data_IF_449282043190
#
_entry.id   IF_449282043190
#
_cell.length_a   1.000
_cell.length_b   1.000
_cell.length_c   1.000
_cell.angle_alpha   90.00
_cell.angle_beta   90.00
_cell.angle_gamma   90.00
#
_symmetry.space_group_name_H-M   'P 1'
#
loop_
_entity.id
_entity.type
_entity.pdbx_description
1 polymer ?
#
# COMPACT_ATOMS: atom_id res chain seq x y z
N UNK A 1 6.46 -14.37 7.81
CA UNK A 1 5.65 -14.52 9.50
C UNK A 1 5.68 -15.16 10.21
N UNK A 2 5.49 -16.65 9.93
CA UNK A 2 5.38 -17.75 11.49
C UNK A 2 7.30 -17.49 12.01
N UNK A 3 7.80 -17.07 11.97
CA UNK A 3 9.05 -16.73 12.59
C UNK A 3 9.15 -15.86 13.27
N UNK A 4 8.81 -14.47 12.71
CA UNK A 4 8.29 -12.86 13.68
C UNK A 4 7.60 -13.52 14.39
N UNK A 5 6.51 -14.29 14.30
CA UNK A 5 5.50 -14.66 15.11
C UNK A 5 5.68 -15.02 16.61
N UNK A 6 6.66 -16.55 16.25
CA UNK A 6 7.94 -17.24 17.30
C UNK A 6 8.46 -16.88 18.44
N UNK A 7 9.01 -15.70 17.47
CA UNK A 7 9.98 -14.84 18.20
C UNK A 7 9.65 -13.75 18.80
N UNK A 8 8.00 -13.33 19.10
CA UNK A 8 7.42 -12.16 19.35
C UNK A 8 7.57 -11.10 18.88
N UNK A 9 8.26 -11.29 17.37
CA UNK A 9 8.96 -9.63 17.17
C UNK A 9 7.79 -9.09 15.78
N UNK A 10 6.57 -10.25 15.79
CA UNK A 10 5.92 -9.65 14.71
C UNK A 10 4.94 -8.14 15.35
N UNK A 11 4.91 -7.90 16.37
CA UNK A 11 3.55 -7.15 17.14
C UNK A 11 4.75 -5.57 16.45
N UNK A 12 5.40 -5.35 17.00
CA UNK A 12 7.08 -4.37 16.42
C UNK A 12 7.07 -4.63 14.83
N UNK A 13 7.00 -5.19 14.07
CA UNK A 13 7.58 -5.29 12.91
C UNK A 13 6.57 -5.53 11.61
N UNK A 14 6.42 -4.53 11.14
CA UNK A 14 5.15 -4.06 10.20
C UNK A 14 5.91 -4.73 8.69
N UNK A 15 5.38 -5.82 8.37
CA UNK A 15 5.93 -6.67 7.16
C UNK A 15 4.58 -5.95 5.97
N UNK A 16 5.34 -5.86 5.14
CA UNK A 16 4.61 -5.11 3.75
C UNK A 16 5.05 -6.46 2.59
N UNK A 17 3.97 -6.73 1.93
CA UNK A 17 4.34 -7.76 0.32
C UNK A 17 3.37 -7.26 -0.92
N UNK A 18 3.67 -6.40 -1.95
CA UNK A 18 3.11 -6.40 -2.53
C UNK A 18 3.98 -6.17 -3.91
N UNK A 19 3.58 -5.99 -4.70
CA UNK A 19 4.16 -5.37 -6.55
C UNK A 19 4.14 -3.78 -6.49
N UNK A 20 5.11 -3.41 -7.72
CA UNK A 20 4.74 -1.84 -7.57
C UNK A 20 3.69 -1.39 -8.36
N UNK A 21 2.72 -2.09 -9.13
CA UNK A 21 1.69 -1.62 -9.94
C UNK A 21 0.98 -3.37 -9.67
N UNK A 22 -0.37 -3.13 -10.35
CA UNK A 22 -1.17 -4.14 -10.57
C UNK A 22 -1.08 -4.99 -11.93
N UNK A 23 -1.96 -5.73 -12.64
CA UNK A 23 -2.13 -6.58 -13.57
C UNK A 23 -3.67 -7.00 -14.27
N UNK A 24 -3.69 -5.92 -15.04
CA UNK A 24 -4.95 -5.56 -15.77
C UNK A 24 -5.53 -7.29 -15.93
N UNK A 25 -7.00 -7.42 -16.13
CA UNK A 25 -7.48 -8.70 -16.86
C UNK A 25 -7.14 -9.22 -18.07
N UNK A 26 -6.78 -8.32 -19.19
CA UNK A 26 -6.59 -8.26 -20.08
C UNK A 26 -4.80 -8.72 -20.65
N UNK A 27 -4.74 -9.26 -21.51
CA UNK A 27 -3.41 -9.50 -21.96
C UNK A 27 -2.53 -8.37 -22.29
N UNK A 28 -0.72 -8.85 -22.27
CA UNK A 28 -0.20 -7.53 -22.70
C UNK A 28 0.04 -8.09 -24.19
N UNK A 29 -0.47 -6.66 -25.23
CA UNK A 29 -0.55 -6.88 -26.21
C UNK A 29 1.02 -7.03 -27.05
N UNK A 30 2.13 -6.53 -26.21
CA UNK A 30 3.37 -6.68 -26.92
C UNK A 30 4.24 -7.67 -25.90
N UNK A 31 3.51 -8.37 -25.58
CA UNK A 31 4.14 -9.73 -24.72
C UNK A 31 4.43 -11.38 -25.65
N UNK A 32 4.86 -10.89 -27.18
CA UNK A 32 5.16 -11.55 -27.87
C UNK A 32 3.89 -13.12 -28.01
N UNK A 33 4.44 -14.73 -28.20
CA UNK A 33 3.78 -15.45 -28.48
C UNK A 33 3.45 -16.22 -26.99
N UNK A 34 3.96 -15.94 -25.72
CA UNK A 34 2.93 -16.41 -24.63
C UNK A 34 3.42 -14.67 -23.66
N UNK A 35 2.17 -13.95 -24.01
CA UNK A 35 1.87 -12.66 -22.76
C UNK A 35 1.46 -12.92 -21.75
N UNK A 36 1.67 -12.63 -20.44
CA UNK A 36 0.56 -11.98 -18.72
C UNK A 36 0.11 -11.11 -19.50
N UNK A 37 -0.50 -10.80 -18.36
CA UNK A 37 -1.52 -9.92 -18.26
C UNK A 37 -0.52 -8.43 -17.99
N UNK A 38 -1.11 -7.48 -18.93
CA UNK A 38 -0.85 -5.94 -19.08
C UNK A 38 -0.79 -5.14 -17.94
N UNK A 39 0.33 -4.52 -17.37
CA UNK A 39 0.45 -3.76 -16.26
C UNK A 39 -1.08 -2.76 -16.20
N UNK A 40 -1.20 -2.78 -14.69
CA UNK A 40 -2.51 -1.96 -13.82
C UNK A 40 -1.97 -1.13 -12.98
N UNK A 41 -2.33 0.17 -13.46
CA UNK A 41 -1.60 1.76 -12.47
C UNK A 41 -2.90 1.90 -11.57
N UNK A 42 -4.06 1.34 -12.19
CA UNK A 42 -5.33 1.74 -11.38
C UNK A 42 -5.72 0.92 -10.25
N UNK A 43 -5.07 0.09 -9.98
CA UNK A 43 -5.52 -1.19 -9.09
C UNK A 43 -4.21 -2.12 -8.91
N UNK A 44 -3.90 -3.10 -7.55
CA UNK A 44 -2.87 -3.61 -7.00
C UNK A 44 -3.48 -3.92 -6.06
N UNK A 45 -2.72 -5.19 -5.45
CA UNK A 45 -3.27 -5.45 -3.91
C UNK A 45 -1.89 -5.53 -3.31
N UNK A 46 -2.19 -4.88 -1.44
CA UNK A 46 -0.68 -5.05 -0.60
C UNK A 46 -1.20 -5.87 0.27
N UNK A 47 -0.19 -6.52 1.01
CA UNK A 47 -0.31 -7.48 2.52
C UNK A 47 0.19 -7.31 3.07
N UNK A 48 -0.09 -6.34 4.45
CA UNK A 48 0.40 -5.95 5.34
C UNK A 48 0.03 -7.08 6.81
N UNK A 49 0.97 -7.22 7.68
CA UNK A 49 1.12 -7.53 8.70
C UNK A 49 1.87 -7.35 10.03
N UNK A 50 1.44 -7.45 11.30
CA UNK A 50 2.33 -6.71 12.35
C UNK A 50 2.38 -5.44 12.19
N UNK A 51 2.91 -5.12 13.29
CA UNK A 51 3.07 -3.47 13.54
C UNK A 51 2.28 -3.20 13.73
N UNK A 52 1.13 -3.29 14.81
CA UNK A 52 -0.01 -2.33 14.58
C UNK A 52 -0.98 -2.59 13.81
N UNK A 53 -0.54 -2.99 12.43
CA UNK A 53 -1.80 -3.80 11.55
C UNK A 53 -3.07 -4.43 11.80
N UNK A 54 -4.18 -4.41 11.98
CA UNK A 54 -5.41 -5.43 12.17
C UNK A 54 -5.37 -6.28 11.18
N UNK A 55 -5.06 -7.58 11.47
CA UNK A 55 -5.00 -8.82 10.99
C UNK A 55 -6.82 -9.55 10.76
N UNK A 56 -6.35 -10.60 9.52
CA UNK A 56 -7.74 -10.71 9.42
C UNK A 56 -8.47 -9.67 8.44
N UNK A 57 -8.07 -8.50 8.23
CA UNK A 57 -9.30 -8.02 7.00
C UNK A 57 -9.10 -7.64 5.93
N UNK A 58 -9.96 -7.50 5.34
CA UNK A 58 -9.41 -6.81 3.70
C UNK A 58 -10.61 -5.62 3.61
N UNK A 59 -9.11 -4.63 3.16
CA UNK A 59 -9.68 -3.25 2.63
C UNK A 59 -9.57 -2.56 1.40
N UNK A 60 -10.77 -2.27 0.81
CA UNK A 60 -10.97 -2.20 -0.49
C UNK A 60 -11.23 -3.42 -1.59
N UNK A 61 -11.52 -2.66 -2.60
CA UNK A 61 -12.37 -3.96 -3.28
C UNK A 61 -12.09 -3.14 -5.11
N UNK A 62 -11.84 -3.93 -6.03
CA UNK A 62 -11.50 -3.62 -7.42
C UNK A 62 -12.91 -3.69 -7.80
N UNK A 63 -13.74 -3.58 -9.25
CA UNK A 63 -14.45 -3.64 -10.05
C UNK A 63 -14.61 -5.13 -10.28
N UNK A 64 -16.06 -5.72 -10.85
CA UNK A 64 -15.97 -7.09 -10.80
C UNK A 64 -14.94 -7.51 -12.19
N UNK A 65 -14.27 -6.98 -12.99
CA UNK A 65 -13.56 -7.17 -14.07
C UNK A 65 -11.94 -7.20 -13.64
N UNK A 66 -11.77 -6.34 -11.90
CA UNK A 66 -10.18 -6.25 -12.06
C UNK A 66 -9.40 -5.06 -12.13
N UNK A 67 -10.31 -4.37 -13.39
CA UNK A 67 -9.99 -3.13 -13.89
C UNK A 67 -9.48 -2.31 -13.11
N UNK A 68 -9.73 -1.65 -12.36
CA UNK A 68 -10.12 -0.56 -11.05
C UNK A 68 -10.22 -0.46 -10.04
N UNK A 69 -9.85 0.54 -9.14
CA UNK A 69 -9.83 0.56 -7.37
C UNK A 69 -11.52 0.76 -7.36
N UNK A 70 -12.62 -0.12 -7.10
CA UNK A 70 -13.96 0.73 -6.83
C UNK A 70 -14.58 1.22 -5.40
N UNK A 71 -14.05 0.60 -4.52
CA UNK A 71 -14.26 0.79 -2.81
C UNK A 71 -13.45 0.68 -2.42
N UNK A 72 -13.28 2.02 -1.40
CA UNK A 72 -12.29 2.22 -0.06
C UNK A 72 -10.81 2.52 -0.47
N UNK A 73 -10.70 3.17 -2.09
CA UNK A 73 -9.51 3.29 -2.47
C UNK A 73 -8.35 4.24 -1.83
N UNK A 74 -7.65 3.22 -1.89
CA UNK A 74 -6.17 3.67 -1.06
C UNK A 74 -5.12 4.18 -2.08
N UNK A 75 -5.14 5.23 -2.27
CA UNK A 75 -4.02 6.05 -3.11
C UNK A 75 -2.89 5.83 -2.31
N UNK A 76 -1.51 5.39 -2.91
CA UNK A 76 -0.22 5.29 -2.79
C UNK A 76 0.15 6.19 -1.95
N UNK A 77 0.04 7.64 -1.59
CA UNK A 77 0.24 8.60 -0.43
C UNK A 77 -0.66 8.71 0.79
N UNK A 78 -2.21 7.36 0.57
CA UNK A 78 -2.62 7.45 1.79
C UNK A 78 -1.68 6.08 2.48
N UNK A 79 -1.35 5.07 1.59
CA UNK A 79 -0.29 3.97 1.88
C UNK A 79 1.37 4.18 2.67
N UNK A 80 1.51 5.23 2.27
CA UNK A 80 2.74 5.92 2.91
C UNK A 80 2.09 6.20 4.05
N UNK A 81 1.16 7.31 4.21
CA UNK A 81 0.76 8.26 5.43
C UNK A 81 0.65 7.05 6.69
N UNK A 82 0.11 5.97 5.85
CA UNK A 82 -0.35 4.62 6.94
C UNK A 82 0.89 4.26 8.09
N UNK A 83 1.93 4.04 6.58
CA UNK A 83 2.94 3.19 7.25
C UNK A 83 4.06 4.29 8.10
N UNK A 84 4.31 5.38 7.76
CA UNK A 84 4.78 6.53 8.55
C UNK A 84 3.61 6.57 10.06
N UNK A 85 2.82 6.92 10.10
CA UNK A 85 1.78 6.42 10.96
C UNK A 85 2.22 4.68 12.29
N UNK A 86 1.86 3.81 11.66
CA UNK A 86 2.40 2.78 11.97
C UNK A 86 3.59 2.69 12.64
N UNK A 87 5.18 3.68 12.16
CA UNK A 87 6.04 3.92 12.63
C UNK A 87 6.07 4.84 13.92
N UNK A 88 5.01 5.47 13.96
CA UNK A 88 5.53 6.49 15.16
C UNK A 88 5.38 7.59 14.40
N UNK A 89 5.56 8.24 12.83
CA UNK A 89 6.05 9.24 12.40
C UNK A 89 4.43 10.18 11.71
N UNK A 90 4.57 11.35 11.96
CA UNK A 90 3.59 11.98 11.50
C UNK A 90 4.06 12.58 10.53
N UNK A 91 3.64 12.17 9.34
CA UNK A 91 4.09 12.24 7.99
C UNK A 91 3.31 13.84 7.44
N UNK A 92 2.81 14.51 7.62
CA UNK A 92 2.56 16.12 8.63
C UNK A 92 3.90 16.92 8.43
N UNK A 93 3.96 16.81 9.54
CA UNK A 93 5.16 17.20 10.24
C UNK A 93 6.84 16.69 9.86
N UNK A 94 6.52 15.29 9.34
CA UNK A 94 7.75 15.10 8.73
C UNK A 94 8.18 15.28 7.11
N UNK A 95 8.80 16.65 7.19
CA UNK A 95 9.33 17.47 6.56
C UNK A 95 10.81 17.38 6.04
N UNK A 96 11.04 18.04 4.31
CA UNK A 96 12.66 18.28 4.52
C UNK A 96 12.64 19.37 3.56
N UNK A 97 13.70 20.22 4.11
CA UNK A 97 13.54 21.80 3.38
C UNK A 97 14.93 21.69 2.28
N UNK A 98 13.88 22.12 0.88
CA UNK A 98 14.53 22.38 -0.12
C UNK A 98 14.08 23.32 -1.21
N UNK A 99 15.48 24.21 -0.85
CA UNK A 99 14.83 25.47 -2.28
C UNK A 99 14.13 26.36 -1.29
N UNK A 100 13.94 26.59 -0.27
CA UNK A 100 13.39 27.36 0.58
C UNK A 100 11.43 26.94 0.94
N UNK A 101 11.48 25.59 0.61
CA UNK A 101 9.84 24.76 0.49
C UNK A 101 10.45 23.63 1.63
N UNK A 102 8.87 23.38 2.02
CA UNK A 102 9.06 22.13 3.43
C UNK A 102 8.40 21.14 2.34
N UNK A 103 9.41 19.93 2.02
CA UNK A 103 8.33 18.93 1.10
C UNK A 103 7.95 17.61 2.25
N UNK A 104 7.17 17.01 1.92
CA UNK A 104 6.46 15.97 2.28
C UNK A 104 6.56 14.63 1.63
N UNK A 105 6.58 13.59 2.08
CA UNK A 105 6.74 12.51 1.56
C UNK A 105 5.28 12.25 1.06
N UNK A 106 4.52 13.10 1.41
CA UNK A 106 2.90 12.36 1.14
C UNK A 106 2.84 13.76 0.22
N UNK A 107 3.95 14.69 -0.48
CA UNK A 107 3.18 15.93 -0.68
C UNK A 107 2.05 16.14 -0.14
N UNK A 108 0.91 17.00 -0.60
CA UNK A 108 0.22 18.00 -0.51
C UNK A 108 -1.73 16.94 0.20
N UNK A 109 -0.98 15.22 -0.25
CA UNK A 109 -1.74 14.39 -0.28
C UNK A 109 -1.54 13.31 1.22
N UNK A 110 -2.43 12.33 0.93
CA UNK A 110 -2.26 11.35 2.38
C UNK A 110 -2.90 11.35 3.22
N UNK A 111 -4.17 10.21 3.51
CA UNK A 111 -4.95 9.96 5.12
C UNK A 111 -4.45 8.47 5.55
N UNK A 112 -4.32 8.21 6.90
CA UNK A 112 -3.88 7.14 7.31
C UNK A 112 -5.09 6.56 6.80
N UNK A 113 -5.12 5.43 6.81
CA UNK A 113 -6.43 4.03 6.27
C UNK A 113 -6.34 3.42 8.06
N UNK A 114 -7.55 4.19 8.50
CA UNK A 114 -7.62 3.42 10.09
C UNK A 114 -8.41 2.59 9.77
N UNK A 115 -9.49 2.05 8.88
CA UNK A 115 -9.91 0.94 8.41
C UNK A 115 -9.17 -0.76 8.50
N UNK A 116 -7.64 -0.38 8.60
CA UNK A 116 -6.72 -1.30 8.50
C UNK A 116 -5.77 -1.04 9.72
N UNK A 117 -5.96 -0.12 10.78
CA UNK A 117 -5.33 -0.15 12.07
C UNK A 117 -5.99 -0.91 13.09
N UNK A 118 -4.88 -1.75 14.15
CA UNK A 118 -5.42 -2.15 15.04
C UNK A 118 -6.06 -1.75 17.02
#
# INVERSE_FOLDING_TARGET
>A
LKDLKSRGLLDSTLVIWGGEFGRKPTRDRNGGDNPGRDHNAKAFSVVMAGGGVKGGVVHGATDDLGAESASDKVHVHDLHATILHLLGLDHEQLTYRFQGRDYRLTDVHGHVVKGILS
#
